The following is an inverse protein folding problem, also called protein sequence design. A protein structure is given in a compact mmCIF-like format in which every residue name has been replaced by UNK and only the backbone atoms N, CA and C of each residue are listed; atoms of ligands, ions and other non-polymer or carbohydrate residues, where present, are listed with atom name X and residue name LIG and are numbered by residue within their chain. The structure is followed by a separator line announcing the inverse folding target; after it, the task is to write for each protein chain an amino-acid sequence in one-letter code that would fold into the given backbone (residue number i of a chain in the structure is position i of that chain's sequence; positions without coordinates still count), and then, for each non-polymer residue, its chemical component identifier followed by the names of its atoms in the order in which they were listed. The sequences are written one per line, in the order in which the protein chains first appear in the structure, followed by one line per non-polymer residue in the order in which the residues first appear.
data_IF_904464037751
#
_entry.id   IF_904464037751
#
_cell.length_a   1.000
_cell.length_b   1.000
_cell.length_c   1.000
_cell.angle_alpha   90.00
_cell.angle_beta   90.00
_cell.angle_gamma   90.00
#
_symmetry.space_group_name_H-M   'P 1'
#
loop_
_entity.id
_entity.type
_entity.pdbx_description
1 polymer ?
#
# COMPACT_ATOMS: atom_id res chain seq x y z
N UNK A 1 -52.26 -44.38 23.17
CA UNK A 1 -52.69 -42.89 23.29
C UNK A 1 -52.27 -41.98 22.19
N UNK A 2 -52.90 -41.34 21.04
CA UNK A 2 -52.25 -40.41 20.23
C UNK A 2 -52.24 -39.21 21.03
N UNK A 3 -51.67 -37.97 20.40
CA UNK A 3 -52.19 -36.56 19.76
C UNK A 3 -51.19 -35.81 18.90
N UNK A 4 -51.90 -36.16 17.38
CA UNK A 4 -52.44 -35.60 16.95
C UNK A 4 -52.07 -34.05 16.49
N UNK A 5 -51.43 -32.97 15.48
CA UNK A 5 -52.04 -32.35 14.43
C UNK A 5 -52.02 -30.82 14.92
N UNK A 6 -51.79 -29.90 14.56
CA UNK A 6 -51.33 -29.59 13.38
C UNK A 6 -50.37 -28.16 13.32
N UNK A 7 -49.44 -27.00 11.73
CA UNK A 7 -48.79 -26.58 11.92
C UNK A 7 -49.49 -25.15 11.77
N UNK A 8 -48.47 -24.39 12.05
CA UNK A 8 -48.20 -22.80 11.60
C UNK A 8 -48.06 -22.21 10.57
N UNK A 9 -49.10 -21.66 9.85
CA UNK A 9 -49.50 -20.93 8.74
C UNK A 9 -48.30 -19.52 8.37
N UNK A 10 -48.24 -19.50 7.52
CA UNK A 10 -47.57 -17.99 6.96
C UNK A 10 -48.52 -16.98 7.56
N UNK A 11 -48.02 -15.87 7.80
CA UNK A 11 -49.06 -14.47 7.61
C UNK A 11 -48.23 -13.35 7.01
N UNK A 12 -48.44 -13.18 6.27
CA UNK A 12 -48.09 -11.79 5.36
C UNK A 12 -49.09 -10.99 5.19
N UNK A 13 -48.81 -9.65 5.53
CA UNK A 13 -49.32 -8.12 5.76
C UNK A 13 -48.63 -7.07 6.12
N UNK A 14 -48.80 -5.44 6.08
CA UNK A 14 -48.89 -4.70 4.89
C UNK A 14 -48.33 -3.45 5.45
N UNK A 15 -47.71 -2.87 4.86
CA UNK A 15 -47.42 -1.38 4.88
C UNK A 15 -47.91 -0.48 5.76
N UNK A 16 -47.20 0.65 5.84
CA UNK A 16 -47.01 2.10 6.19
C UNK A 16 -45.86 2.77 6.43
N UNK A 17 -45.21 3.10 5.60
CA UNK A 17 -45.08 4.35 5.15
C UNK A 17 -44.94 5.52 6.07
N UNK A 18 -43.52 6.05 6.41
CA UNK A 18 -43.49 7.44 7.46
C UNK A 18 -42.05 7.45 7.02
N UNK A 19 -41.88 8.84 6.28
CA UNK A 19 -41.06 9.85 5.74
C UNK A 19 -40.89 10.54 6.58
N UNK A 20 -39.32 10.86 7.12
CA UNK A 20 -38.84 12.01 7.50
C UNK A 20 -37.62 12.15 6.86
N UNK A 21 -37.62 13.55 6.74
CA UNK A 21 -36.67 13.97 6.22
C UNK A 21 -36.03 14.76 7.08
N UNK A 22 -34.74 14.53 7.75
CA UNK A 22 -33.86 15.15 8.27
C UNK A 22 -32.78 15.63 7.48
N UNK A 23 -32.16 16.82 7.30
CA UNK A 23 -31.21 16.95 6.25
C UNK A 23 -29.52 16.92 6.63
N UNK A 24 -29.20 16.50 5.73
CA UNK A 24 -27.65 16.10 5.41
C UNK A 24 -27.23 17.34 5.77
N UNK A 25 -26.51 17.59 6.64
CA UNK A 25 -25.76 19.34 6.24
C UNK A 25 -24.60 19.66 5.34
N UNK A 26 -25.03 20.32 4.69
CA UNK A 26 -24.21 20.70 3.17
C UNK A 26 -23.24 21.52 3.91
N UNK A 27 -21.88 21.57 4.10
CA UNK A 27 -20.71 21.58 4.29
C UNK A 27 -19.63 20.58 4.29
N UNK A 28 -19.55 19.42 3.63
CA UNK A 28 -18.10 18.95 3.27
C UNK A 28 -17.11 19.58 2.08
N UNK A 29 -16.36 20.01 1.79
CA UNK A 29 -15.47 20.42 0.73
C UNK A 29 -14.55 19.81 0.07
N UNK A 30 -14.97 18.39 0.30
CA UNK A 30 -14.74 16.78 0.39
C UNK A 30 -14.14 16.06 -1.41
N UNK A 31 -13.22 15.92 -0.88
CA UNK A 31 -12.93 15.08 -2.27
C UNK A 31 -13.47 13.97 -1.79
N UNK A 32 -14.75 13.35 -2.92
CA UNK A 32 -15.74 12.56 -2.60
C UNK A 32 -14.83 11.05 -3.18
N UNK A 33 -14.39 10.48 -2.23
CA UNK A 33 -13.66 9.02 -3.29
C UNK A 33 -14.56 8.39 -3.87
N UNK A 34 -15.91 8.41 -3.66
CA UNK A 34 -17.43 8.06 -4.85
C UNK A 34 -16.51 8.74 -6.41
N UNK A 35 -16.15 10.15 -6.24
CA UNK A 35 -16.39 10.68 -7.69
C UNK A 35 -14.47 10.59 -8.07
N UNK A 36 -13.69 9.69 -7.65
CA UNK A 36 -12.52 9.79 -8.30
C UNK A 36 -12.52 7.95 -8.59
N UNK A 37 -13.42 6.97 -8.77
CA UNK A 37 -14.26 5.89 -9.60
C UNK A 37 -13.85 5.85 -11.27
N UNK A 38 -14.15 7.00 -11.51
CA UNK A 38 -13.66 6.92 -13.10
C UNK A 38 -12.50 6.58 -13.67
N UNK A 39 -12.38 5.08 -14.12
CA UNK A 39 -11.40 3.98 -14.37
C UNK A 39 -10.25 5.65 -15.54
N UNK A 40 -11.16 6.40 -16.25
CA UNK A 40 -10.10 7.22 -17.27
C UNK A 40 -9.71 8.45 -16.18
N UNK A 41 -10.58 8.22 -15.47
CA UNK A 41 -9.73 9.82 -14.02
C UNK A 41 -8.66 9.23 -13.25
N UNK A 42 -8.45 7.78 -12.93
CA UNK A 42 -7.66 6.91 -12.70
C UNK A 42 -5.74 6.81 -13.39
N UNK A 43 -6.54 6.39 -14.91
CA UNK A 43 -5.24 6.28 -15.73
C UNK A 43 -4.97 7.60 -16.30
N UNK A 44 -5.57 8.65 -16.25
CA UNK A 44 -4.93 10.42 -16.09
C UNK A 44 -3.96 10.47 -14.68
N UNK A 45 -4.71 10.46 -13.70
CA UNK A 45 -3.76 10.79 -12.18
C UNK A 45 -2.50 9.45 -12.17
N UNK A 46 -2.20 8.63 -12.85
CA UNK A 46 -1.45 6.88 -13.12
C UNK A 46 -0.20 8.06 -13.67
N UNK A 47 -0.29 8.53 -14.77
CA UNK A 47 -0.05 9.31 -15.96
C UNK A 47 1.08 10.58 -15.06
N UNK A 48 -0.22 11.28 -14.46
CA UNK A 48 0.61 12.08 -13.72
C UNK A 48 1.45 12.20 -12.58
N UNK A 49 1.21 10.79 -11.43
CA UNK A 49 1.93 10.40 -11.20
C UNK A 49 3.54 9.92 -11.07
N UNK A 50 3.48 9.31 -12.40
CA UNK A 50 4.65 8.69 -12.90
C UNK A 50 5.27 9.67 -13.76
N UNK A 51 4.75 10.79 -14.21
CA UNK A 51 5.43 11.60 -14.34
C UNK A 51 6.41 12.80 -13.76
N UNK A 52 5.80 12.82 -12.62
CA UNK A 52 6.66 13.56 -11.44
C UNK A 52 6.88 15.02 -11.59
N UNK A 53 7.86 15.33 -11.28
CA UNK A 53 8.19 17.42 -10.97
C UNK A 53 8.50 17.32 -12.59
N UNK A 54 8.42 16.50 -13.74
CA UNK A 54 8.72 16.89 -15.31
C UNK A 54 7.22 17.01 -15.50
N UNK A 55 6.07 16.40 -15.22
CA UNK A 55 4.74 16.58 -15.35
C UNK A 55 4.61 16.43 -17.26
N UNK A 56 2.98 15.76 -17.15
CA UNK A 56 2.74 15.80 -18.43
C UNK A 56 1.48 16.72 -19.14
N UNK A 57 2.00 16.44 -20.78
CA UNK A 57 1.09 17.75 -21.45
C UNK A 57 -0.29 17.21 -21.79
N UNK A 58 -1.23 17.92 -22.04
CA UNK A 58 -3.08 17.36 -22.01
C UNK A 58 -2.39 16.35 -23.46
N UNK A 59 -1.79 16.55 -24.40
CA UNK A 59 -1.73 15.85 -25.51
C UNK A 59 -1.24 14.59 -25.14
N UNK A 60 -0.02 14.83 -24.35
CA UNK A 60 0.75 13.63 -24.02
C UNK A 60 -0.31 12.73 -23.21
N UNK A 61 -0.97 13.34 -22.13
CA UNK A 61 -2.08 12.42 -21.50
C UNK A 61 -3.35 11.67 -22.75
N UNK A 62 -3.65 12.35 -23.74
CA UNK A 62 -4.57 12.19 -24.77
C UNK A 62 -3.98 10.87 -25.54
N UNK A 63 -3.07 10.63 -25.73
CA UNK A 63 -2.09 9.99 -26.79
C UNK A 63 -1.84 8.39 -26.07
N UNK A 64 -1.60 8.65 -24.44
CA UNK A 64 -1.05 7.72 -23.73
C UNK A 64 -2.07 6.95 -23.17
N UNK A 65 -3.35 7.71 -22.82
CA UNK A 65 -4.71 6.95 -22.59
C UNK A 65 -5.40 6.64 -23.25
N UNK A 66 -5.34 7.07 -24.77
CA UNK A 66 -6.27 6.84 -25.58
C UNK A 66 -7.46 7.48 -25.34
N UNK A 67 -7.60 8.19 -24.63
CA UNK A 67 -8.79 9.52 -24.51
C UNK A 67 -8.59 10.15 -25.79
N UNK A 68 -9.79 10.69 -25.72
CA UNK A 68 -10.04 11.66 -26.67
C UNK A 68 -9.49 13.35 -25.96
N UNK A 69 -9.04 14.30 -26.33
CA UNK A 69 -8.62 15.11 -26.55
C UNK A 69 -9.37 16.15 -25.58
N UNK A 70 -10.62 15.95 -25.99
CA UNK A 70 -12.14 17.03 -25.18
C UNK A 70 -12.30 16.12 -23.55
N UNK A 71 -12.05 14.46 -23.72
CA UNK A 71 -12.08 13.83 -22.72
C UNK A 71 -10.67 14.01 -21.58
N UNK A 72 -9.81 14.07 -22.12
CA UNK A 72 -8.68 14.72 -21.70
C UNK A 72 -8.95 16.05 -20.54
N UNK A 73 -9.60 17.06 -21.10
CA UNK A 73 -9.59 18.37 -20.76
C UNK A 73 -11.00 18.18 -19.60
N UNK A 74 -11.50 17.77 -19.85
CA UNK A 74 -13.02 17.39 -19.07
C UNK A 74 -12.30 16.94 -17.70
N UNK A 75 -11.52 15.77 -17.64
CA UNK A 75 -10.61 15.05 -16.75
C UNK A 75 -9.89 15.60 -15.82
N UNK A 76 -9.11 16.85 -16.97
CA UNK A 76 -7.75 17.44 -16.06
C UNK A 76 -8.67 19.11 -15.32
N UNK A 77 -9.62 19.66 -15.80
CA UNK A 77 -10.21 20.45 -15.34
C UNK A 77 -10.78 20.01 -14.06
N UNK A 78 -11.61 18.56 -14.07
CA UNK A 78 -11.80 18.59 -12.83
C UNK A 78 -11.43 17.79 -11.84
N UNK A 79 -10.26 17.92 -11.99
CA UNK A 79 -9.10 17.22 -10.99
C UNK A 79 -8.40 18.23 -10.75
N UNK A 80 -8.05 19.52 -11.39
CA UNK A 80 -7.75 20.87 -11.00
C UNK A 80 -8.93 21.36 -10.53
N UNK A 81 -10.05 21.63 -10.50
CA UNK A 81 -11.20 21.81 -9.62
C UNK A 81 -10.95 21.17 -8.09
N UNK A 82 -10.71 19.73 -7.34
CA UNK A 82 -10.30 19.46 -6.58
C UNK A 82 -9.12 19.28 -6.05
N UNK A 83 -7.79 20.24 -6.42
CA UNK A 83 -7.30 20.76 -5.56
C UNK A 83 -6.09 19.54 -6.40
N UNK A 84 -6.19 18.39 -6.93
CA UNK A 84 -5.29 17.02 -7.31
C UNK A 84 -4.44 17.72 -8.07
N UNK A 85 -4.94 18.60 -9.44
CA UNK A 85 -3.92 18.69 -10.59
C UNK A 85 -3.61 20.28 -10.82
N UNK A 86 -2.21 20.78 -10.91
CA UNK A 86 -1.77 22.09 -10.83
C UNK A 86 -1.18 22.32 -12.44
N UNK A 87 -1.25 23.73 -12.72
CA UNK A 87 -0.25 23.89 -14.53
C UNK A 87 0.97 24.48 -13.87
N UNK A 88 1.71 23.92 -14.37
CA UNK A 88 3.32 23.89 -13.77
C UNK A 88 4.18 24.98 -14.97
N UNK A 89 3.18 26.27 -15.31
CA UNK A 89 4.05 26.71 -16.32
C UNK A 89 3.70 26.81 -17.83
N UNK A 90 4.67 27.27 -18.77
CA UNK A 90 5.01 26.93 -19.91
C UNK A 90 6.25 26.61 -20.37
N UNK A 91 6.40 25.30 -20.99
CA UNK A 91 7.77 24.54 -21.32
C UNK A 91 8.53 25.45 -22.35
N UNK A 92 9.25 25.41 -22.59
CA UNK A 92 9.54 26.03 -23.98
C UNK A 92 9.72 24.84 -24.86
N UNK A 93 9.23 24.98 -26.23
CA UNK A 93 9.25 23.95 -27.07
C UNK A 93 10.54 23.74 -28.01
N UNK A 94 11.24 22.76 -28.62
CA UNK A 94 12.41 23.41 -29.43
C UNK A 94 11.34 23.08 -30.39
N UNK A 95 10.89 24.50 -30.95
CA UNK A 95 9.90 24.80 -32.12
C UNK A 95 8.64 24.78 -32.52
N UNK A 96 8.01 24.78 -30.79
CA UNK A 96 6.77 25.29 -31.23
C UNK A 96 5.84 26.21 -29.97
N UNK A 97 4.35 26.52 -30.08
CA UNK A 97 3.92 27.05 -29.30
C UNK A 97 4.19 26.67 -27.67
N UNK A 98 4.51 27.27 -26.55
CA UNK A 98 4.71 26.62 -25.28
C UNK A 98 3.20 25.63 -24.94
N UNK A 99 4.03 24.37 -24.18
CA UNK A 99 2.81 23.33 -23.98
C UNK A 99 2.20 23.77 -22.24
N UNK A 100 1.35 23.67 -22.30
CA UNK A 100 1.22 24.29 -20.82
C UNK A 100 1.04 22.39 -19.80
N UNK A 101 2.04 22.27 -18.86
CA UNK A 101 2.13 21.13 -18.19
C UNK A 101 1.53 20.76 -16.99
N UNK A 102 0.74 20.11 -16.80
CA UNK A 102 -0.04 19.39 -15.79
C UNK A 102 0.89 18.69 -14.77
N UNK A 103 0.70 18.97 -13.42
CA UNK A 103 1.61 17.85 -12.54
C UNK A 103 0.28 17.92 -11.18
N UNK A 104 0.47 16.84 -10.80
CA UNK A 104 0.29 16.10 -9.57
C UNK A 104 0.48 16.49 -8.49
N UNK A 105 -0.35 17.29 -7.26
CA UNK A 105 -0.11 18.06 -6.32
C UNK A 105 -0.18 16.73 -5.20
N UNK A 106 1.36 17.00 -4.74
CA UNK A 106 1.28 15.60 -3.73
C UNK A 106 0.88 15.53 -2.44
N UNK A 107 1.18 16.81 -2.01
CA UNK A 107 0.02 17.26 -0.58
C UNK A 107 -1.40 17.36 -0.57
N UNK A 108 -2.30 17.17 -1.60
CA UNK A 108 -3.29 17.04 -2.16
C UNK A 108 -4.37 16.06 -1.61
N UNK A 109 -3.70 14.92 -1.13
CA UNK A 109 -4.04 14.07 -0.34
C UNK A 109 -2.88 13.19 0.52
N UNK A 110 -3.59 12.65 1.38
CA UNK A 110 -2.57 11.52 2.36
C UNK A 110 -3.11 10.34 2.63
N UNK A 111 -2.17 9.07 2.90
CA UNK A 111 -2.56 7.62 3.45
C UNK A 111 -1.59 7.31 4.46
N UNK A 112 -2.10 6.54 5.51
CA UNK A 112 -1.72 6.08 6.58
C UNK A 112 -1.54 4.67 6.23
N UNK A 113 -0.39 4.70 6.09
CA UNK A 113 -0.06 3.20 6.43
C UNK A 113 0.50 2.69 7.80
N UNK A 114 -0.12 1.37 8.38
CA UNK A 114 0.11 0.45 9.49
C UNK A 114 0.76 -0.52 9.34
N UNK A 115 1.68 -0.94 9.54
CA UNK A 115 2.20 -2.52 9.81
C UNK A 115 2.19 -2.84 11.44
N UNK A 116 1.32 -3.92 11.87
CA UNK A 116 0.56 -4.28 13.17
C UNK A 116 2.21 -5.68 13.03
N UNK A 117 3.08 -5.72 13.49
CA UNK A 117 3.85 -7.12 13.55
C UNK A 117 3.85 -7.76 15.23
N UNK A 118 4.46 -8.45 15.64
CA UNK A 118 4.18 -9.65 17.02
C UNK A 118 4.08 -8.25 18.38
N UNK A 119 5.64 -7.85 17.80
CA UNK A 119 6.15 -6.96 19.00
C UNK A 119 6.82 -5.49 18.72
N UNK A 120 6.19 -4.67 16.90
CA UNK A 120 6.27 -3.20 16.81
C UNK A 120 5.19 -2.93 15.81
N UNK A 121 4.91 -2.31 16.24
CA UNK A 121 3.64 -1.01 15.42
C UNK A 121 4.78 0.01 14.31
N UNK A 122 4.86 -0.20 13.27
CA UNK A 122 5.01 1.02 12.45
C UNK A 122 3.90 1.36 12.05
N UNK A 123 4.03 3.17 12.10
CA UNK A 123 2.94 4.14 11.35
C UNK A 123 3.96 4.75 10.19
N UNK A 124 2.92 5.07 9.22
CA UNK A 124 3.84 5.77 7.97
C UNK A 124 2.74 6.83 7.66
N UNK A 125 2.70 8.19 7.17
CA UNK A 125 1.97 8.82 6.33
C UNK A 125 2.73 9.19 5.01
N UNK A 126 2.13 9.11 4.35
CA UNK A 126 2.17 9.36 2.72
C UNK A 126 1.21 9.92 2.00
N UNK A 127 2.47 10.71 1.06
CA UNK A 127 1.42 11.64 0.64
C UNK A 127 0.94 11.19 -0.95
N UNK A 128 0.36 12.00 -2.36
CA UNK A 128 -0.45 11.20 -3.19
C UNK A 128 0.67 10.91 -4.15
N UNK A 129 2.11 11.04 -4.24
CA UNK A 129 3.32 10.65 -5.04
C UNK A 129 3.90 9.22 -4.20
N UNK A 130 3.55 9.35 -2.75
CA UNK A 130 4.40 8.20 -2.28
C UNK A 130 5.04 8.37 -1.20
N UNK A 131 5.37 9.65 -1.46
CA UNK A 131 6.26 10.05 -0.54
C UNK A 131 6.28 9.93 0.99
N UNK A 132 7.04 9.43 2.03
CA UNK A 132 7.11 9.28 3.04
C UNK A 132 6.88 10.55 3.90
N UNK A 133 5.71 11.18 4.38
CA UNK A 133 6.58 12.30 5.50
C UNK A 133 6.24 12.56 6.23
N UNK A 134 5.79 11.34 7.21
CA UNK A 134 5.94 11.41 8.79
C UNK A 134 6.02 9.63 9.18
N UNK A 135 6.86 9.35 9.87
CA UNK A 135 6.83 7.94 10.59
C UNK A 135 7.23 7.73 11.85
N UNK A 136 6.27 6.62 12.40
CA UNK A 136 6.37 6.36 13.80
C UNK A 136 6.39 4.94 13.85
N UNK A 137 7.16 4.58 14.89
CA UNK A 137 7.18 3.29 15.76
C UNK A 137 7.32 3.25 17.30
N UNK A 138 6.49 2.15 17.74
CA UNK A 138 6.47 2.01 18.95
C UNK A 138 6.17 0.56 19.11
N UNK A 139 6.66 0.22 20.58
CA UNK A 139 6.56 -1.46 21.07
C UNK A 139 4.46 -2.06 20.88
N UNK A 140 4.07 -3.01 20.72
CA UNK A 140 3.29 -3.77 20.18
C UNK A 140 3.19 -5.12 20.87
N UNK A 141 2.00 -5.03 21.89
CA UNK A 141 1.43 -6.35 22.44
C UNK A 141 0.20 -6.95 21.43
N UNK A 142 0.61 -7.67 20.40
CA UNK A 142 -0.20 -7.89 19.16
C UNK A 142 -1.32 -8.77 20.06
N UNK A 143 -0.50 -9.89 21.04
CA UNK A 143 -1.42 -10.67 21.90
C UNK A 143 -2.23 -10.40 22.80
N UNK A 144 -2.15 -8.76 23.32
CA UNK A 144 -3.18 -8.72 24.53
C UNK A 144 -4.54 -8.64 23.86
N UNK A 145 -5.42 -8.88 22.76
CA UNK A 145 -6.42 -8.74 22.33
C UNK A 145 -6.42 -7.83 21.05
N UNK A 146 -7.88 -7.87 20.16
CA UNK A 146 -7.99 -6.83 19.46
C UNK A 146 -8.22 -5.52 19.86
N UNK A 147 -9.42 -5.27 20.66
CA UNK A 147 -9.55 -3.71 21.43
C UNK A 147 -8.20 -2.87 21.92
N UNK A 148 -7.41 -3.78 22.51
CA UNK A 148 -6.44 -3.08 23.05
C UNK A 148 -5.40 -2.67 21.79
N UNK A 149 -5.20 -3.78 20.85
CA UNK A 149 -4.60 -3.40 19.57
C UNK A 149 -4.88 -2.30 18.31
N UNK A 150 -6.53 -2.01 18.51
CA UNK A 150 -7.41 -0.74 18.28
C UNK A 150 -7.02 0.22 18.47
N UNK A 151 -7.10 0.40 20.19
CA UNK A 151 -6.36 1.97 21.07
C UNK A 151 -5.08 1.73 20.66
N UNK A 152 -4.04 0.94 20.48
CA UNK A 152 -2.42 1.23 20.27
C UNK A 152 -2.56 1.94 18.48
N UNK A 153 -2.92 1.30 17.64
CA UNK A 153 -3.18 2.09 16.28
C UNK A 153 -3.56 2.98 16.67
N UNK A 154 -5.30 3.76 16.58
CA UNK A 154 -5.72 4.75 16.69
C UNK A 154 -4.62 5.56 17.44
N UNK A 155 -4.12 5.25 18.50
CA UNK A 155 -2.84 6.38 19.12
C UNK A 155 -1.86 6.82 18.59
N UNK A 156 -1.26 5.71 17.81
CA UNK A 156 -0.21 5.95 17.10
C UNK A 156 -0.49 6.90 15.51
N UNK A 157 -1.70 7.03 14.74
CA UNK A 157 -2.24 7.60 13.70
C UNK A 157 -2.66 8.87 14.38
N UNK A 158 -2.90 9.13 15.65
CA UNK A 158 -3.27 10.44 15.99
C UNK A 158 -2.12 10.90 16.27
N UNK A 159 -1.14 10.77 17.05
CA UNK A 159 0.30 11.23 17.25
C UNK A 159 0.96 11.24 15.56
N UNK A 160 0.91 10.10 14.68
CA UNK A 160 1.56 10.71 13.35
C UNK A 160 1.19 11.63 12.97
N UNK A 161 -0.53 12.11 12.68
CA UNK A 161 -0.71 13.10 12.41
C UNK A 161 -0.67 14.79 13.04
N UNK A 162 -0.90 14.36 14.04
CA UNK A 162 -0.85 15.91 14.70
C UNK A 162 1.19 16.26 14.68
N UNK A 163 2.60 15.07 14.44
CA UNK A 163 3.63 15.66 14.44
C UNK A 163 3.43 15.67 12.68
N UNK A 164 2.92 15.80 11.80
CA UNK A 164 2.51 15.93 10.31
C UNK A 164 2.68 17.94 10.53
N UNK A 165 1.03 17.74 10.78
CA UNK A 165 0.67 19.71 11.42
C UNK A 165 1.68 19.83 11.75
N UNK A 166 2.50 19.88 12.72
CA UNK A 166 3.42 20.48 13.95
C UNK A 166 4.73 21.07 13.11
N UNK A 167 4.70 19.92 11.84
CA UNK A 167 6.23 20.33 11.05
C UNK A 167 6.38 21.34 10.06
N UNK A 168 5.05 22.22 9.95
CA UNK A 168 4.82 23.71 9.26
C UNK A 168 5.47 24.40 10.04
N UNK A 169 5.36 24.20 11.50
CA UNK A 169 5.42 25.86 12.40
C UNK A 169 7.13 25.91 12.80
N UNK A 170 8.05 25.60 12.16
CA UNK A 170 9.69 25.56 12.58
C UNK A 170 10.47 25.74 11.48
N UNK A 171 9.96 25.97 10.11
CA UNK A 171 10.75 26.57 8.84
C UNK A 171 11.24 27.89 9.26
N UNK A 172 12.03 27.94 10.52
CA UNK A 172 12.28 29.32 11.26
C UNK A 172 13.65 29.76 9.95
N UNK A 173 12.91 30.98 9.79
CA UNK A 173 14.24 32.28 8.94
C UNK A 173 15.31 32.14 9.51
N UNK A 174 16.72 31.70 8.91
CA UNK A 174 17.77 32.16 9.45
C UNK A 174 18.19 33.40 9.75
N UNK A 175 18.09 33.77 10.85
CA UNK A 175 18.57 35.43 11.14
C UNK A 175 20.24 35.40 10.68
N UNK A 176 19.75 36.28 9.64
CA UNK A 176 20.75 37.07 9.10
C UNK A 176 20.78 38.59 9.58
N UNK A 177 21.36 38.92 10.66
CA UNK A 177 21.55 40.47 10.88
C UNK A 177 22.10 41.02 10.26
N UNK A 178 21.38 41.66 9.22
CA UNK A 178 22.20 43.08 8.40
C UNK A 178 22.04 44.21 8.97
N UNK A 179 23.33 44.53 9.79
CA UNK A 179 23.40 45.84 10.02
C UNK A 179 23.32 47.09 9.19
N UNK A 180 22.34 47.48 9.38
CA UNK A 180 21.86 49.17 8.94
C UNK A 180 21.85 50.35 9.04
N UNK A 181 22.67 51.08 8.72
CA UNK A 181 23.01 52.46 8.82
C UNK A 181 21.82 52.96 9.08
N UNK A 182 21.10 54.05 9.77
CA UNK A 182 20.17 54.40 9.58
C UNK A 182 20.04 56.11 9.51
N UNK A 183 20.43 56.96 8.23
CA UNK A 183 20.56 57.96 7.58
C UNK A 183 20.48 57.96 6.13
N UNK A 184 19.46 57.40 5.20
CA UNK A 184 19.39 57.79 3.94
C UNK A 184 17.87 58.39 3.96
N UNK A 185 16.78 59.34 3.88
CA UNK A 185 15.37 59.50 3.31
C UNK A 185 15.43 59.63 2.09
N UNK A 186 15.30 58.76 1.28
CA UNK A 186 14.38 58.50 -0.58
C UNK A 186 12.94 59.15 -0.23
N UNK A 187 12.82 60.38 -1.04
CA UNK A 187 11.42 60.94 -0.84
C UNK A 187 10.75 60.66 -2.11
N UNK A 188 10.95 59.62 -3.00
CA UNK A 188 10.60 59.32 -4.03
C UNK A 188 9.64 57.90 -4.45
N UNK A 189 9.73 57.06 -3.57
CA UNK A 189 9.06 55.89 -3.47
C UNK A 189 7.58 55.93 -3.92
N UNK A 190 7.27 55.48 -4.79
CA UNK A 190 6.04 54.79 -5.71
C UNK A 190 4.92 53.56 -4.83
N UNK A 191 4.02 54.05 -4.03
CA UNK A 191 3.35 52.75 -3.36
C UNK A 191 2.83 51.91 -5.01
N UNK A 192 2.97 50.02 -4.81
CA UNK A 192 2.50 49.32 -5.76
C UNK A 192 1.28 49.28 -5.03
N UNK A 193 0.23 49.26 -5.98
CA UNK A 193 -1.22 48.98 -5.96
C UNK A 193 -1.03 47.52 -5.95
N UNK A 194 -2.45 47.07 -5.78
CA UNK A 194 -2.79 45.90 -6.10
C UNK A 194 -2.34 45.07 -5.07
N UNK A 195 -3.06 44.67 -4.08
CA UNK A 195 -3.08 42.96 -3.02
C UNK A 195 -3.69 41.98 -4.04
N UNK A 196 -3.21 40.95 -3.81
CA UNK A 196 -3.57 39.97 -4.63
C UNK A 196 -4.64 39.47 -3.33
N UNK A 197 -5.63 38.99 -4.01
CA UNK A 197 -6.21 38.00 -2.57
C UNK A 197 -5.69 36.73 -2.50
N UNK A 198 -5.33 37.13 -0.89
CA UNK A 198 -5.11 35.56 -0.33
C UNK A 198 -6.13 35.05 0.05
N UNK A 199 -5.84 33.73 -0.88
CA UNK A 199 -6.79 32.54 -0.90
C UNK A 199 -6.23 32.11 0.35
N UNK A 200 -7.41 31.75 1.12
CA UNK A 200 -7.32 31.16 2.85
C UNK A 200 -6.31 30.09 2.59
N UNK A 201 -5.42 29.52 3.07
CA UNK A 201 -4.48 28.27 3.09
C UNK A 201 -5.40 27.41 3.22
N UNK A 202 -5.54 26.36 2.66
CA UNK A 202 -6.06 25.12 2.91
C UNK A 202 -6.01 24.62 3.98
N UNK A 203 -6.81 23.88 5.29
CA UNK A 203 -6.73 23.16 6.24
C UNK A 203 -5.21 22.12 5.95
N UNK A 204 -4.70 21.87 6.92
CA UNK A 204 -4.27 20.47 6.93
C UNK A 204 -4.33 19.36 6.21
N UNK A 205 -2.87 18.96 5.93
CA UNK A 205 -3.03 17.16 4.94
C UNK A 205 -4.51 16.67 5.11
N UNK A 206 -5.38 16.41 3.61
CA UNK A 206 -6.06 15.72 3.65
C UNK A 206 -6.20 14.26 3.87
N UNK A 207 -6.10 13.61 5.18
CA UNK A 207 -6.16 11.68 5.25
C UNK A 207 -7.48 11.26 4.45
N UNK A 208 -6.52 10.21 3.63
CA UNK A 208 -7.77 9.51 2.16
C UNK A 208 -8.00 8.30 3.16
N UNK A 209 -7.99 7.62 4.29
CA UNK A 209 -7.70 6.55 4.61
C UNK A 209 -6.40 5.72 5.36
N UNK A 210 -6.57 4.66 6.23
CA UNK A 210 -5.21 4.03 6.71
C UNK A 210 -5.73 2.77 6.18
N UNK A 211 -4.37 2.03 5.44
CA UNK A 211 -4.02 0.55 5.21
C UNK A 211 -3.48 0.16 6.24
N UNK A 212 -3.76 -1.19 6.47
CA UNK A 212 -2.97 -1.79 7.82
C UNK A 212 -2.46 -3.31 7.11
N UNK A 213 -1.34 -3.78 7.41
CA UNK A 213 -1.00 -4.92 6.99
C UNK A 213 -0.34 -5.71 8.62
N UNK A 214 -0.54 -6.85 8.49
CA UNK A 214 -0.35 -7.61 9.71
C UNK A 214 -0.22 -8.93 9.49
N UNK A 215 0.09 -10.42 10.37
CA UNK A 215 -0.11 -11.55 9.84
C UNK A 215 -1.12 -12.14 9.80
N UNK A 216 -1.32 -13.09 8.93
CA UNK A 216 -2.77 -13.83 8.70
C UNK A 216 -3.20 -15.17 9.38
N UNK A 217 -3.79 -15.79 9.03
CA UNK A 217 -4.71 -16.04 8.26
C UNK A 217 -5.62 -14.74 8.33
N UNK A 218 -6.35 -14.28 7.19
CA UNK A 218 -7.21 -12.99 7.25
C UNK A 218 -7.82 -12.82 5.77
N UNK A 219 -9.26 -12.45 5.75
CA UNK A 219 -9.73 -11.76 4.98
C UNK A 219 -10.05 -10.90 4.56
N UNK A 220 -9.59 -10.42 3.93
CA UNK A 220 -9.21 -8.92 3.66
C UNK A 220 -10.52 -8.30 3.19
N UNK A 221 -11.25 -9.12 2.55
CA UNK A 221 -12.68 -8.07 2.09
C UNK A 221 -13.43 -8.32 3.22
N UNK A 222 -13.84 -8.97 4.11
CA UNK A 222 -14.61 -8.58 5.18
C UNK A 222 -13.79 -8.14 6.21
N UNK A 223 -12.30 -7.80 6.33
CA UNK A 223 -11.58 -7.30 7.09
C UNK A 223 -11.69 -8.27 8.79
N UNK A 224 -12.00 -9.48 8.71
CA UNK A 224 -12.01 -10.45 9.79
C UNK A 224 -10.47 -11.28 9.95
N UNK A 225 -10.08 -11.22 11.17
CA UNK A 225 -9.15 -12.08 11.26
C UNK A 225 -9.81 -13.55 11.59
N UNK A 226 -8.86 -14.63 11.32
CA UNK A 226 -8.97 -16.08 11.88
C UNK A 226 -8.13 -16.56 12.54
N UNK A 227 -7.60 -17.63 12.71
CA UNK A 227 -6.71 -18.17 13.36
C UNK A 227 -5.18 -18.21 13.18
N UNK A 228 -4.95 -16.55 13.60
CA UNK A 228 -3.53 -16.09 13.60
C UNK A 228 -2.67 -17.52 14.13
N UNK A 229 -2.05 -17.38 13.51
CA UNK A 229 -1.07 -18.25 13.88
C UNK A 229 0.02 -17.88 15.46
N UNK A 230 -0.20 -18.48 16.52
CA UNK A 230 0.18 -18.29 17.46
C UNK A 230 -0.31 -17.33 18.32
N UNK A 231 -1.60 -16.67 17.53
CA UNK A 231 -2.83 -15.76 18.44
C UNK A 231 -4.32 -16.56 18.28
N UNK A 232 -4.46 -17.22 18.76
CA UNK A 232 -5.88 -17.70 18.48
C UNK A 232 -7.16 -16.45 19.31
N UNK A 233 -6.66 -15.86 19.98
CA UNK A 233 -7.93 -14.88 20.23
C UNK A 233 -8.09 -13.62 18.80
N UNK A 234 -7.42 -13.68 18.20
CA UNK A 234 -7.79 -12.23 16.83
C UNK A 234 -9.41 -13.79 15.96
N UNK A 235 -9.51 -15.13 16.13
CA UNK A 235 -10.38 -15.53 15.54
C UNK A 235 -11.71 -15.02 15.26
N UNK A 236 -11.97 -14.09 14.67
CA UNK A 236 -13.84 -13.74 14.25
C UNK A 236 -13.29 -12.19 14.34
N UNK A 237 -12.28 -11.79 14.95
CA UNK A 237 -12.31 -10.68 15.26
C UNK A 237 -12.44 -9.50 14.04
N UNK A 238 -13.27 -8.86 13.99
CA UNK A 238 -13.77 -7.91 12.83
C UNK A 238 -13.15 -6.36 12.70
N UNK A 239 -11.53 -6.70 12.61
CA UNK A 239 -9.92 -5.43 12.89
C UNK A 239 -10.73 -4.29 12.00
N UNK A 240 -10.63 -4.83 10.82
CA UNK A 240 -11.11 -2.76 9.77
C UNK A 240 -12.50 -2.15 10.21
N UNK A 241 -13.52 -2.92 10.60
CA UNK A 241 -14.67 -2.43 11.30
C UNK A 241 -14.31 -1.69 12.06
N UNK A 242 -13.74 -2.49 13.53
CA UNK A 242 -13.44 -1.66 15.01
C UNK A 242 -12.46 -0.84 14.39
N UNK A 243 -11.26 -0.85 13.65
CA UNK A 243 -10.34 0.89 13.29
C UNK A 243 -11.01 1.69 12.93
N UNK A 244 -12.20 1.43 11.80
CA UNK A 244 -12.95 2.33 11.06
C UNK A 244 -13.66 3.36 11.90
N UNK A 245 -14.07 2.12 12.58
CA UNK A 245 -15.20 3.26 13.97
C UNK A 245 -14.37 4.28 15.08
N UNK A 246 -13.07 3.36 15.26
CA UNK A 246 -12.08 4.35 16.25
C UNK A 246 -11.80 5.57 15.67
N UNK A 247 -11.52 5.44 14.30
CA UNK A 247 -10.32 6.68 13.59
C UNK A 247 -11.55 7.54 12.72
N UNK A 248 -12.68 6.70 12.57
CA UNK A 248 -13.70 7.67 11.73
C UNK A 248 -13.58 7.58 10.08
N UNK A 249 -12.02 7.29 10.05
CA UNK A 249 -11.92 6.77 8.59
C UNK A 249 -11.64 5.39 7.86
N UNK A 250 -12.21 5.64 6.07
CA UNK A 250 -11.52 4.55 6.00
C UNK A 250 -10.81 3.75 5.85
N UNK A 251 -11.23 2.30 6.35
CA UNK A 251 -9.81 1.30 6.74
C UNK A 251 -9.64 0.00 5.43
N UNK A 252 -8.69 -0.15 5.32
CA UNK A 252 -7.99 -1.44 4.05
C UNK A 252 -7.15 -1.98 4.90
N UNK A 253 -7.49 -3.34 5.05
CA UNK A 253 -6.74 -4.68 5.79
C UNK A 253 -5.99 -5.61 5.01
N UNK A 254 -4.68 -5.68 4.88
CA UNK A 254 -4.28 -7.04 3.90
C UNK A 254 -3.17 -7.60 4.77
N UNK A 255 -2.43 -8.97 4.61
CA UNK A 255 -1.65 -9.86 4.92
C UNK A 255 -0.39 -8.57 4.72
N UNK A 256 0.58 -8.49 5.75
CA UNK A 256 1.83 -8.35 5.56
C UNK A 256 2.74 -8.33 3.98
N UNK A 257 2.74 -9.45 3.22
CA UNK A 257 3.48 -9.87 2.55
C UNK A 257 2.34 -9.65 1.65
N UNK A 258 1.19 -9.23 1.32
CA UNK A 258 0.47 -9.13 0.62
C UNK A 258 0.74 -7.85 0.00
N UNK A 259 0.83 -6.94 1.40
CA UNK A 259 0.82 -5.32 1.45
C UNK A 259 2.18 -4.83 0.68
N UNK A 260 3.39 -5.77 0.73
CA UNK A 260 4.82 -5.38 0.29
C UNK A 260 4.96 -5.79 -0.87
N UNK A 261 3.97 -7.16 -1.28
CA UNK A 261 4.22 -7.41 -2.41
C UNK A 261 3.89 -6.55 -3.58
N UNK A 262 2.59 -5.76 -2.86
CA UNK A 262 1.89 -4.43 -3.61
C UNK A 262 2.74 -3.35 -3.82
N UNK A 263 3.66 -2.83 -3.25
CA UNK A 263 4.34 -2.22 -3.15
C UNK A 263 5.75 -2.22 -3.57
N UNK A 264 6.01 -3.80 -4.20
CA UNK A 264 7.15 -4.15 -4.73
C UNK A 264 6.78 -4.02 -6.02
N UNK A 265 5.43 -4.48 -6.30
CA UNK A 265 5.20 -4.34 -7.30
C UNK A 265 4.82 -3.14 -8.28
N UNK A 266 3.78 -1.68 -7.49
CA UNK A 266 4.44 -0.55 -7.98
C UNK A 266 5.04 -0.05 -8.06
N UNK A 267 6.66 -0.34 -7.35
CA UNK A 267 7.79 -0.04 -8.10
C UNK A 267 8.86 -0.52 -8.78
N UNK A 268 8.11 -1.44 -9.76
CA UNK A 268 8.46 -1.72 -10.95
C UNK A 268 9.47 -3.35 -11.26
N UNK A 269 9.02 -4.02 -9.65
CA UNK A 269 9.71 -5.18 -9.69
C UNK A 269 9.45 -6.40 -10.10
N UNK A 270 8.74 -6.59 -11.59
CA UNK A 270 7.93 -6.88 -12.69
C UNK A 270 6.23 -7.63 -12.50
N UNK A 271 6.15 -8.41 -13.34
CA UNK A 271 4.86 -8.81 -13.66
C UNK A 271 4.18 -9.92 -13.10
N UNK A 272 5.25 -10.95 -11.95
CA UNK A 272 4.94 -12.17 -12.02
C UNK A 272 6.16 -12.64 -10.99
N UNK A 273 6.11 -12.44 -9.90
CA UNK A 273 7.16 -12.58 -8.68
C UNK A 273 6.35 -13.08 -7.39
N UNK A 274 7.47 -13.83 -6.30
CA UNK A 274 7.24 -13.58 -5.18
C UNK A 274 8.09 -13.16 -4.57
N UNK A 275 7.56 -12.29 -2.82
CA UNK A 275 8.02 -11.63 -2.03
C UNK A 275 7.85 -12.83 -0.76
N UNK A 276 9.07 -13.53 -0.29
CA UNK A 276 8.80 -13.96 0.92
C UNK A 276 9.46 -13.55 1.96
N UNK A 277 8.91 -13.48 2.87
CA UNK A 277 9.22 -12.51 4.06
C UNK A 277 9.22 -13.51 5.25
N UNK A 278 10.48 -13.93 6.43
CA UNK A 278 10.83 -14.25 6.70
C UNK A 278 11.94 -13.60 8.00
N UNK A 279 11.18 -13.53 9.20
CA UNK A 279 10.54 -12.87 10.04
C UNK A 279 10.78 -13.93 11.52
N UNK A 280 9.64 -13.67 12.47
CA UNK A 280 9.31 -14.65 13.35
C UNK A 280 7.96 -15.70 12.77
N UNK A 281 7.79 -15.46 11.69
CA UNK A 281 7.04 -16.53 10.61
C UNK A 281 7.76 -16.50 9.40
N UNK A 282 7.26 -17.50 9.08
CA UNK A 282 7.44 -17.56 7.29
C UNK A 282 5.98 -17.47 6.46
N UNK A 283 6.12 -16.09 5.32
CA UNK A 283 5.19 -16.09 4.48
C UNK A 283 5.09 -15.73 3.04
N UNK A 284 4.50 -15.85 2.25
CA UNK A 284 4.82 -15.15 0.80
C UNK A 284 3.74 -13.94 -0.28
N UNK A 285 3.87 -12.70 -0.69
CA UNK A 285 3.16 -12.31 -1.40
C UNK A 285 3.38 -12.45 -2.93
N UNK A 286 2.34 -12.76 -3.69
CA UNK A 286 2.70 -13.27 -5.35
C UNK A 286 2.01 -11.91 -5.49
N UNK A 287 2.44 -11.77 -6.78
CA UNK A 287 2.03 -11.36 -7.54
C UNK A 287 2.25 -11.95 -9.17
N UNK A 288 1.12 -11.57 -9.29
CA UNK A 288 0.74 -12.34 -11.26
C UNK A 288 0.53 -11.69 -11.90
N UNK A 289 0.24 -11.07 -13.05
CA UNK A 289 -0.08 -10.20 -13.64
C UNK A 289 0.02 -8.44 -13.60
N UNK A 290 1.25 -8.31 -13.12
CA UNK A 290 1.13 -7.13 -12.28
C UNK A 290 0.57 -6.69 -11.03
N UNK A 291 -0.29 -7.71 -10.20
CA UNK A 291 -1.21 -7.39 -9.03
C UNK A 291 -0.91 -8.29 -8.44
N UNK A 292 -0.69 -7.78 -6.74
CA UNK A 292 -0.99 -8.79 -5.88
C UNK A 292 -2.21 -10.34 -6.00
N UNK A 293 -2.05 -11.42 -6.21
CA UNK A 293 -2.58 -12.29 -6.41
C UNK A 293 -3.01 -13.03 -4.46
N UNK A 294 -3.98 -12.67 -4.34
CA UNK A 294 -5.22 -12.87 -3.11
C UNK A 294 -5.69 -14.05 -2.91
N UNK A 295 -5.98 -14.72 -4.15
CA UNK A 295 -7.01 -15.74 -4.67
C UNK A 295 -8.58 -15.51 -3.69
N UNK A 296 -9.45 -16.53 -4.78
CA UNK A 296 -11.13 -16.23 -4.28
C UNK A 296 -11.22 -16.30 -2.33
N UNK A 297 -10.50 -17.05 -2.02
CA UNK A 297 -10.94 -17.22 -0.89
C UNK A 297 -9.95 -16.39 0.21
N UNK A 298 -9.50 -15.39 -0.31
CA UNK A 298 -8.20 -14.66 0.46
C UNK A 298 -7.04 -15.41 1.16
N UNK A 299 -6.41 -16.63 0.79
CA UNK A 299 -5.90 -17.72 1.46
C UNK A 299 -4.46 -17.86 0.45
N UNK A 300 -4.81 -16.83 -0.76
CA UNK A 300 -3.06 -17.29 -1.32
C UNK A 300 -2.04 -16.49 -0.31
N UNK A 301 -0.62 -17.47 -1.02
CA UNK A 301 0.47 -17.31 -0.18
C UNK A 301 0.95 -17.75 0.98
N UNK A 302 0.30 -18.78 1.77
CA UNK A 302 0.41 -19.34 2.88
C UNK A 302 1.87 -20.33 2.55
N UNK A 303 2.63 -19.87 1.90
CA UNK A 303 4.28 -20.31 1.61
C UNK A 303 5.15 -21.33 2.72
N UNK A 304 4.62 -20.66 4.29
CA UNK A 304 5.63 -21.45 5.00
C UNK A 304 5.03 -22.38 5.31
N UNK A 305 3.44 -23.25 4.97
CA UNK A 305 3.02 -23.97 5.54
C UNK A 305 2.80 -25.05 4.67
N UNK A 306 3.72 -25.15 3.08
CA UNK A 306 3.99 -26.46 2.69
C UNK A 306 5.23 -27.36 3.10
N UNK A 307 4.56 -28.69 3.33
CA UNK A 307 4.97 -29.64 3.96
C UNK A 307 5.90 -30.01 2.75
N UNK A 308 6.90 -29.88 3.44
CA UNK A 308 8.57 -30.74 2.50
C UNK A 308 9.14 -31.52 3.15
N UNK A 309 8.53 -32.01 4.31
CA UNK A 309 9.63 -33.18 5.08
C UNK A 309 8.22 -33.64 6.34
N UNK A 310 7.47 -34.81 5.43
CA UNK A 310 6.48 -35.65 6.03
C UNK A 310 7.02 -36.35 7.68
N UNK A 311 7.91 -36.62 8.16
CA UNK A 311 8.23 -37.16 9.50
C UNK A 311 8.87 -35.22 9.96
N UNK A 312 8.74 -34.27 9.74
CA UNK A 312 9.13 -33.22 10.17
C UNK A 312 8.39 -33.10 11.86
N UNK A 313 8.91 -31.70 11.87
CA UNK A 313 8.31 -31.15 13.04
C UNK A 313 7.24 -30.38 13.21
N UNK A 314 6.53 -30.49 14.69
CA UNK A 314 5.36 -30.05 14.69
C UNK A 314 4.99 -28.91 14.25
N UNK A 315 4.32 -28.07 13.18
CA UNK A 315 4.12 -26.98 12.95
C UNK A 315 3.52 -25.88 13.98
N UNK A 316 2.78 -24.94 14.23
CA UNK A 316 1.86 -24.31 14.97
C UNK A 316 0.32 -24.70 14.19
N UNK A 317 0.60 -24.43 12.88
CA UNK A 317 -0.81 -24.89 11.71
C UNK A 317 -1.44 -26.12 12.28
N UNK A 318 -0.68 -27.25 12.99
CA UNK A 318 -0.98 -28.43 13.02
C UNK A 318 -0.32 -29.29 12.29
N UNK A 319 -0.09 -28.97 11.26
CA UNK A 319 1.23 -30.24 10.39
C UNK A 319 1.80 -30.47 11.00
N UNK A 320 3.00 -31.20 9.94
CA UNK A 320 4.39 -31.52 10.25
C UNK A 320 5.22 -31.59 9.28
N UNK A 321 6.21 -30.98 9.43
CA UNK A 321 7.49 -30.25 8.27
C UNK A 321 7.17 -29.76 7.15
N UNK A 322 6.31 -28.89 7.87
CA UNK A 322 5.83 -27.04 6.82
C UNK A 322 7.54 -26.48 6.86
N UNK A 323 7.74 -25.74 5.98
CA UNK A 323 8.53 -25.11 5.53
C UNK A 323 8.71 -23.86 6.53
N UNK A 324 8.10 -23.74 7.05
CA UNK A 324 8.10 -22.42 8.38
C UNK A 324 8.86 -23.03 9.57
N UNK A 325 8.71 -23.85 10.12
CA UNK A 325 8.79 -25.06 11.17
C UNK A 325 10.26 -25.47 10.90
N UNK A 326 10.32 -25.82 9.79
CA UNK A 326 12.64 -25.96 9.45
C UNK A 326 13.25 -24.78 9.58
N UNK A 327 12.58 -23.92 8.70
CA UNK A 327 13.47 -22.81 8.96
C UNK A 327 14.09 -22.14 9.89
N UNK A 328 12.86 -21.74 10.82
CA UNK A 328 12.60 -21.37 11.95
C UNK A 328 13.50 -22.14 13.11
N UNK A 329 13.68 -23.68 12.85
CA UNK A 329 14.20 -24.74 13.53
C UNK A 329 15.69 -24.18 13.72
N UNK A 330 15.98 -24.12 11.91
CA UNK A 330 17.09 -24.12 11.23
C UNK A 330 17.96 -22.66 11.85
N UNK A 331 17.08 -21.88 12.24
CA UNK A 331 17.62 -20.08 12.53
C UNK A 331 17.88 -19.92 14.27
N UNK A 332 16.74 -20.71 14.63
CA UNK A 332 17.20 -21.05 16.11
C UNK A 332 18.15 -22.10 16.50
N UNK A 333 18.81 -23.00 15.58
CA UNK A 333 20.15 -23.36 15.79
C UNK A 333 21.19 -22.77 15.09
N UNK A 334 21.09 -21.54 14.74
CA UNK A 334 22.08 -20.41 14.19
C UNK A 334 22.70 -21.13 12.76
N UNK A 335 21.70 -21.92 11.82
CA UNK A 335 22.21 -22.53 11.00
C UNK A 335 21.67 -21.95 9.35
N UNK A 336 22.12 -20.84 9.37
CA UNK A 336 21.73 -19.72 8.40
C UNK A 336 21.31 -20.89 7.04
N UNK A 337 22.56 -21.68 6.57
CA UNK A 337 22.76 -22.09 5.35
C UNK A 337 21.73 -23.32 5.19
N UNK A 338 21.09 -23.87 6.51
CA UNK A 338 20.20 -25.39 6.06
C UNK A 338 18.78 -24.18 6.01
N UNK A 339 18.57 -23.02 6.84
CA UNK A 339 17.32 -22.52 6.54
C UNK A 339 17.06 -21.88 5.35
N UNK A 340 18.43 -21.14 4.67
CA UNK A 340 18.55 -20.49 3.45
C UNK A 340 17.96 -22.02 2.26
N UNK A 341 18.51 -23.05 2.15
CA UNK A 341 18.13 -24.18 1.99
C UNK A 341 16.83 -24.71 2.10
N UNK A 342 16.07 -24.95 2.74
CA UNK A 342 14.58 -24.88 3.55
C UNK A 342 14.14 -24.15 2.26
N UNK A 343 13.89 -22.53 2.51
CA UNK A 343 13.38 -21.61 2.17
C UNK A 343 13.33 -21.99 0.44
N UNK A 344 14.31 -22.49 0.09
CA UNK A 344 15.36 -22.56 -1.24
C UNK A 344 13.97 -23.60 -2.14
N UNK A 345 14.13 -24.69 -1.02
CA UNK A 345 13.24 -25.69 -1.92
C UNK A 345 11.67 -25.60 -2.06
N UNK A 346 11.34 -24.59 -0.93
CA UNK A 346 9.88 -23.83 -1.12
C UNK A 346 9.90 -22.79 -2.16
N UNK A 347 10.55 -22.11 -2.14
CA UNK A 347 10.81 -21.37 -3.70
C UNK A 347 10.34 -21.71 -5.01
N UNK A 348 11.31 -22.88 -5.30
CA UNK A 348 11.95 -24.20 -6.05
C UNK A 348 10.58 -24.44 -7.06
N UNK A 349 9.90 -25.15 -5.78
CA UNK A 349 8.52 -25.68 -5.71
C UNK A 349 6.55 -24.69 -5.98
N UNK A 350 7.24 -23.23 -5.55
CA UNK A 350 6.58 -22.09 -6.52
C UNK A 350 6.64 -21.75 -7.71
N UNK A 351 8.17 -21.43 -7.88
CA UNK A 351 8.61 -21.47 -9.84
C UNK A 351 8.31 -22.48 -10.29
N UNK A 352 7.92 -23.58 -10.03
CA UNK A 352 7.58 -24.58 -10.65
C UNK A 352 6.19 -24.38 -11.15
N UNK A 353 5.42 -24.08 -9.81
CA UNK A 353 4.13 -24.15 -10.19
C UNK A 353 3.06 -22.95 -10.85
N UNK A 354 3.99 -21.88 -10.41
CA UNK A 354 3.38 -20.47 -10.21
C UNK A 354 3.68 -19.81 -11.72
N UNK A 355 5.04 -20.13 -12.06
CA UNK A 355 5.46 -19.81 -13.37
C UNK A 355 6.21 -18.69 -13.57
N UNK A 356 6.98 -17.94 -12.66
CA UNK A 356 7.55 -16.88 -11.95
C UNK A 356 8.42 -16.72 -12.53
N UNK A 357 8.95 -15.27 -12.46
CA UNK A 357 10.26 -14.78 -13.36
C UNK A 357 10.98 -14.28 -12.28
N UNK A 358 10.45 -13.92 -10.75
CA UNK A 358 11.48 -13.55 -9.97
C UNK A 358 10.93 -13.81 -8.55
N UNK A 359 11.55 -14.39 -7.66
CA UNK A 359 11.90 -14.57 -6.16
C UNK A 359 12.78 -13.20 -5.73
N UNK A 360 12.17 -12.80 -4.21
CA UNK A 360 12.63 -11.38 -3.79
C UNK A 360 12.37 -11.73 -2.18
N UNK A 361 13.53 -11.40 -1.45
CA UNK A 361 13.59 -12.28 -0.30
C UNK A 361 13.65 -10.67 0.47
N UNK A 362 12.96 -11.01 1.95
CA UNK A 362 12.56 -10.02 2.62
C UNK A 362 12.16 -10.53 4.33
N UNK A 363 12.58 -9.30 4.99
CA UNK A 363 11.85 -10.14 6.34
C UNK A 363 13.77 -9.50 6.98
N UNK A 364 13.39 -9.58 8.41
CA UNK A 364 14.08 -9.50 9.44
C UNK A 364 15.81 -10.50 9.73
N UNK A 365 15.12 -11.71 9.25
CA UNK A 365 16.20 -12.59 9.41
C UNK A 365 16.67 -12.74 8.33
N UNK A 366 15.90 -12.79 7.44
CA UNK A 366 16.92 -12.08 6.06
C UNK A 366 17.73 -11.49 5.79
N UNK A 367 17.35 -9.44 6.17
CA UNK A 367 18.22 -9.02 7.07
C UNK A 367 19.51 -9.17 7.14
N UNK A 368 19.68 -10.45 8.64
CA UNK A 368 20.75 -10.34 9.37
C UNK A 368 21.41 -11.60 8.51
N UNK A 369 21.02 -11.94 7.77
CA UNK A 369 22.19 -12.60 6.87
C UNK A 369 21.76 -12.90 5.39
N UNK A 370 21.85 -11.48 5.12
CA UNK A 370 21.42 -11.22 2.80
C UNK A 370 22.22 -12.23 2.45
N UNK A 371 23.54 -12.61 2.70
CA UNK A 371 24.44 -13.35 1.53
C UNK A 371 24.09 -14.66 1.87
N UNK A 372 23.70 -15.31 2.72
CA UNK A 372 23.46 -16.51 2.83
C UNK A 372 22.03 -17.36 2.53
N UNK A 373 21.42 -16.00 3.02
CA UNK A 373 19.95 -16.49 2.21
C UNK A 373 19.86 -16.26 0.90
N UNK A 374 19.74 -15.73 0.09
CA UNK A 374 20.24 -14.82 -1.27
C UNK A 374 20.98 -16.02 -2.04
N UNK A 375 21.88 -16.55 -1.57
CA UNK A 375 23.15 -17.60 -2.08
C UNK A 375 22.21 -18.57 -1.86
N UNK A 376 21.96 -19.23 -0.70
CA UNK A 376 21.22 -20.44 -0.49
C UNK A 376 20.17 -20.89 -1.53
N UNK A 377 19.24 -19.60 -1.24
CA UNK A 377 18.00 -19.92 -2.32
C UNK A 377 18.45 -20.18 -3.55
N UNK A 378 19.30 -18.99 -4.21
CA UNK A 378 19.81 -18.96 -5.37
C UNK A 378 20.14 -20.83 -5.92
N UNK A 379 21.00 -21.08 -4.86
CA UNK A 379 21.70 -22.41 -5.31
C UNK A 379 20.83 -23.27 -5.48
N UNK A 380 19.67 -23.45 -4.98
CA UNK A 380 18.72 -24.61 -5.02
C UNK A 380 17.77 -24.41 -6.46
N UNK A 381 17.12 -23.12 -6.56
CA UNK A 381 16.64 -22.67 -7.70
C UNK A 381 17.31 -22.92 -9.10
N UNK A 382 18.68 -22.93 -8.96
CA UNK A 382 19.58 -23.29 -10.48
C UNK A 382 19.79 -24.62 -10.26
N UNK A 383 19.94 -25.38 -9.23
CA UNK A 383 20.19 -26.69 -9.23
C UNK A 383 18.39 -27.46 -9.85
N UNK A 384 18.12 -27.10 -9.44
CA UNK A 384 16.67 -27.57 -10.02
C UNK A 384 16.12 -26.80 -11.52
N UNK A 385 16.99 -25.63 -12.11
CA UNK A 385 16.59 -25.21 -13.37
C UNK A 385 17.34 -26.37 -13.97
N UNK A 386 18.35 -26.50 -13.59
CA UNK A 386 19.47 -27.77 -14.42
C UNK A 386 19.01 -28.62 -14.42
N UNK A 387 18.57 -29.56 -13.70
CA UNK A 387 18.01 -31.14 -13.90
C UNK A 387 16.50 -30.90 -14.48
N UNK A 388 15.79 -30.16 -14.72
CA UNK A 388 14.53 -29.69 -15.36
C UNK A 388 14.66 -29.04 -16.87
N UNK A 389 15.71 -28.69 -17.00
CA UNK A 389 16.06 -28.05 -18.29
C UNK A 389 15.43 -26.49 -18.56
N UNK A 390 14.72 -25.94 -17.30
CA UNK A 390 14.19 -24.76 -17.62
C UNK A 390 15.10 -23.19 -17.09
N UNK A 391 14.70 -22.48 -17.23
CA UNK A 391 15.24 -21.36 -17.42
C UNK A 391 15.40 -20.86 -16.05
N UNK A 392 16.83 -20.53 -15.14
CA UNK A 392 17.13 -19.94 -13.80
C UNK A 392 16.49 -18.42 -13.47
N UNK A 393 15.62 -18.68 -12.36
CA UNK A 393 14.83 -17.54 -12.00
C UNK A 393 15.80 -16.44 -10.95
N UNK A 394 15.83 -15.64 -11.36
CA UNK A 394 16.79 -14.61 -10.10
C UNK A 394 15.80 -14.99 -8.98
N UNK A 395 17.03 -14.77 -7.78
CA UNK A 395 16.82 -14.55 -6.30
C UNK A 395 17.56 -13.15 -6.36
N UNK A 396 16.73 -12.13 -5.69
CA UNK A 396 17.25 -11.09 -5.24
C UNK A 396 17.00 -10.78 -3.72
N UNK A 397 17.30 -9.74 -2.92
CA UNK A 397 16.94 -8.86 -1.78
C UNK A 397 15.82 -8.15 -2.35
N UNK A 398 15.11 -8.04 -1.95
CA UNK A 398 13.95 -6.93 -1.77
C UNK A 398 14.18 -5.13 -1.54
N UNK A 399 13.82 -4.51 -2.72
CA UNK A 399 14.11 -3.06 -2.57
C UNK A 399 13.54 -2.73 -1.52
N UNK A 400 14.05 -1.59 -0.48
CA UNK A 400 13.73 -0.91 0.59
C UNK A 400 12.95 -2.39 1.78
N UNK A 401 13.42 -3.29 1.81
CA UNK A 401 13.03 -4.59 2.74
C UNK A 401 12.28 -4.01 4.51
N UNK A 402 12.87 -3.01 4.90
CA UNK A 402 12.74 -2.88 5.98
C UNK A 402 11.41 -1.57 6.35
N UNK A 403 10.72 -0.81 5.15
CA UNK A 403 9.92 -0.16 5.37
C UNK A 403 9.20 -0.94 3.81
N UNK A 404 9.07 -1.87 3.24
CA UNK A 404 8.19 -2.36 2.32
C UNK A 404 7.12 -2.65 2.93
N UNK A 405 6.39 -3.25 3.85
CA UNK A 405 5.49 -3.43 4.38
C UNK A 405 4.24 -2.21 4.96
N UNK A 406 5.09 -1.60 5.40
CA UNK A 406 4.29 -0.08 5.96
C UNK A 406 3.80 0.77 4.89
N UNK A 407 5.18 0.73 3.72
CA UNK A 407 4.64 1.95 2.18
C UNK A 407 3.85 1.18 1.60
N UNK A 408 3.89 -0.19 1.93
CA UNK A 408 2.94 -0.97 0.56
C UNK A 408 1.55 -1.40 1.47
N UNK A 409 1.12 -0.69 2.89
CA UNK A 409 0.09 -0.65 3.15
C UNK A 409 -0.37 0.62 3.32
N UNK A 410 0.55 1.46 3.09
CA UNK A 410 -0.57 2.67 3.00
C UNK A 410 -1.01 2.71 0.91
N UNK A 411 0.29 2.18 0.67
CA UNK A 411 -0.29 1.73 -1.02
C UNK A 411 -1.77 0.65 -1.18
N UNK A 412 -2.18 0.06 -0.23
CA UNK A 412 -3.75 -0.38 -0.26
C UNK A 412 -4.68 0.52 -0.42
N UNK A 413 -4.24 1.97 0.33
CA UNK A 413 -5.58 2.91 -0.08
C UNK A 413 -5.39 3.91 -1.16
N UNK A 414 -3.79 4.04 -1.77
CA UNK A 414 -3.40 5.00 -2.68
C UNK A 414 -3.95 4.35 -4.28
N UNK A 415 -2.94 2.98 -4.39
CA UNK A 415 -2.96 2.48 -5.68
C UNK A 415 -4.45 2.04 -6.54
N UNK A 416 -5.64 1.91 -5.78
CA UNK A 416 -7.14 2.39 -6.54
C UNK A 416 -7.15 3.35 -6.96
N UNK A 417 -6.79 4.93 -6.41
CA UNK A 417 -6.93 6.38 -6.78
C UNK A 417 -6.44 6.14 -8.22
N UNK A 418 -5.05 4.95 -8.16
CA UNK A 418 -4.19 5.30 -9.53
C UNK A 418 -4.61 4.07 -10.66
N UNK A 419 -5.65 3.01 -10.23
CA UNK A 419 -6.26 2.11 -11.13
C UNK A 419 -4.94 1.11 -10.87
N UNK A 420 -4.02 0.99 -9.96
CA UNK A 420 -3.49 -0.15 -9.57
C UNK A 420 -3.60 -1.48 -8.66
N UNK A 421 -4.98 -1.12 -8.34
CA UNK A 421 -5.63 -1.92 -7.55
C UNK A 421 -6.45 -3.67 -7.77
N UNK A 422 -6.32 -3.90 -9.05
CA UNK A 422 -7.09 -4.75 -9.92
C UNK A 422 -6.30 -5.41 -11.26
N UNK A 423 -5.48 -5.77 -10.91
CA UNK A 423 -5.11 -6.97 -12.31
C UNK A 423 -5.47 -6.87 -14.21
N UNK A 424 -5.45 -5.38 -13.90
CA UNK A 424 -5.48 -4.93 -15.80
C UNK A 424 -4.79 -4.13 -15.85
N UNK A 425 -3.49 -3.81 -15.54
CA UNK A 425 -2.63 -2.95 -15.99
C UNK A 425 -2.33 -3.24 -18.02
N UNK A 426 -2.43 -2.33 -18.60
CA UNK A 426 -3.04 -2.33 -20.00
C UNK A 426 -1.15 -2.35 -20.58
N UNK A 427 -1.01 -3.52 -21.28
CA UNK A 427 0.38 -4.16 -21.71
C UNK A 427 1.05 -2.84 -22.62
N UNK A 428 1.78 -2.07 -21.39
CA UNK A 428 2.70 -1.20 -22.79
C UNK A 428 3.90 -2.56 -23.19
N UNK A 429 3.60 -2.73 -24.53
CA UNK A 429 4.34 -3.54 -25.41
C UNK A 429 5.15 -2.48 -26.50
N UNK A 430 5.92 -1.92 -25.75
CA UNK A 430 7.32 -1.19 -26.44
C UNK A 430 8.96 -0.57 -25.76
N UNK A 431 9.20 -1.86 -25.87
CA UNK A 431 11.19 -1.18 -26.68
C UNK A 431 11.70 -2.50 -25.38
N UNK A 432 11.92 -3.35 -26.48
CA UNK A 432 13.22 -4.08 -26.47
C UNK A 432 13.49 -3.87 -27.45
N UNK A 433 14.22 -2.79 -28.35
CA UNK A 433 15.20 -3.21 -29.19
C UNK A 433 16.21 -2.25 -29.06
N UNK A 434 17.44 -3.01 -27.92
CA UNK A 434 18.58 -2.80 -27.87
C UNK A 434 18.87 -3.76 -28.46
N UNK A 435 19.85 -4.16 -29.66
CA UNK A 435 20.63 -4.63 -30.19
C UNK A 435 21.97 -5.47 -29.07
#
# INVERSE_FOLDING_TARGET
MPSVMHPLKQRCCQSASGRDNGGVNRANSGVNLAVLRGHNAALVLDLLRTAGDEGISRLELAERTGLTPQGVSKITARLREQGLVTDTGRRASTGGKPRTVLRLVPDAGHAVGLHLDRDELTAVLVDLAGTVVAERRSPLAFGAGGDAVVEAAASEVEALLADADGGDADAGEPDRRDVRDPDVRDPDAQEPDAQDPVHPEPPTSRVLGVGVALPGPLDHSSGVLHRVTGFPEWDGFPLRDALAERLGLPVVVDKDTNAAALGLALAGSGDAFAYLHLGTGLGAGLVLGGAPYRGPHTGAGEFGHQVIQLDGPLCSCGNRGCIEALCLAAVAAGSFDEAARVLGEGAANMVGLLDIDLVLLGGRTVAAAEERFVGGVRAVLGERARRGGTVEVPVLRAPGAATAVVEGAAQLVLAPLFGRAHGHFPANRNDRNLS
#
